data_IF_731997908483
#
_entry.id   IF_731997908483
#
_cell.length_a   1.000
_cell.length_b   1.000
_cell.length_c   1.000
_cell.angle_alpha   90.00
_cell.angle_beta   90.00
_cell.angle_gamma   90.00
#
_symmetry.space_group_name_H-M   'P 1'
#
loop_
_entity.id
_entity.type
_entity.pdbx_description
1 polymer ?
#
# COMPACT_ATOMS: atom_id res chain seq x y z
N UNK A 1 8.96 12.55 46.35
CA UNK A 1 8.36 11.65 45.83
C UNK A 1 9.57 11.00 44.74
N UNK A 2 9.60 9.26 45.47
CA UNK A 2 10.94 8.68 44.92
C UNK A 2 10.58 8.11 43.32
N UNK A 3 10.45 8.96 42.30
CA UNK A 3 10.01 8.69 40.98
C UNK A 3 11.67 9.05 40.72
N UNK A 4 11.87 7.24 39.99
CA UNK A 4 13.45 6.81 39.48
C UNK A 4 13.60 7.48 38.72
N UNK A 5 15.05 8.53 38.36
CA UNK A 5 15.93 9.81 37.39
C UNK A 5 15.30 9.00 36.15
N UNK A 6 15.19 7.80 35.80
CA UNK A 6 15.65 7.44 34.71
C UNK A 6 13.98 6.61 33.99
N UNK A 7 13.40 7.16 34.47
CA UNK A 7 11.32 6.95 34.23
C UNK A 7 11.36 7.43 32.70
N UNK A 8 11.23 6.82 31.69
CA UNK A 8 11.32 7.33 30.31
C UNK A 8 10.83 6.77 29.51
N UNK A 9 10.56 7.10 28.05
CA UNK A 9 10.59 6.56 26.48
C UNK A 9 11.05 7.13 25.80
N UNK A 10 12.17 6.05 25.07
CA UNK A 10 13.06 6.51 24.28
C UNK A 10 12.72 6.60 22.59
N UNK A 11 13.64 7.41 21.97
CA UNK A 11 13.02 7.74 20.94
C UNK A 11 12.96 6.60 19.92
N UNK A 12 13.64 5.66 19.85
CA UNK A 12 13.64 4.33 19.35
C UNK A 12 11.68 3.22 19.48
N UNK A 13 11.33 3.41 20.88
CA UNK A 13 9.92 2.86 21.35
C UNK A 13 8.94 4.11 20.86
N UNK A 14 9.12 5.11 20.30
CA UNK A 14 7.98 6.41 20.09
C UNK A 14 8.23 5.87 18.28
N UNK A 15 9.59 5.79 18.00
CA UNK A 15 9.78 5.17 16.56
C UNK A 15 8.34 4.38 16.18
N UNK A 16 8.65 3.12 16.87
CA UNK A 16 8.10 1.88 17.15
C UNK A 16 6.59 2.05 17.01
N UNK A 17 6.48 2.77 18.03
CA UNK A 17 5.24 3.14 18.25
C UNK A 17 4.19 3.51 17.08
N UNK A 18 4.64 4.67 16.53
CA UNK A 18 4.22 5.29 15.31
C UNK A 18 4.52 4.35 14.31
N UNK A 19 5.00 3.34 13.82
CA UNK A 19 5.26 2.43 12.88
C UNK A 19 4.34 1.54 13.29
N UNK A 20 4.07 0.61 14.50
CA UNK A 20 3.64 -0.61 14.47
C UNK A 20 2.57 -0.91 15.40
N UNK A 21 1.92 0.21 15.93
CA UNK A 21 1.10 0.37 16.87
C UNK A 21 0.11 1.36 16.46
N UNK A 22 0.16 2.32 15.80
CA UNK A 22 -0.36 3.85 15.63
C UNK A 22 -0.69 4.46 13.96
N UNK A 23 -0.80 3.22 13.34
CA UNK A 23 -1.42 3.83 11.79
C UNK A 23 -2.66 4.66 11.84
N UNK A 24 -2.35 6.27 11.81
CA UNK A 24 -3.73 7.25 11.54
C UNK A 24 -2.57 8.04 11.26
N UNK A 25 -3.64 9.24 10.51
CA UNK A 25 -3.22 10.73 10.31
C UNK A 25 -2.56 11.38 11.14
N UNK A 26 -3.60 11.00 12.42
CA UNK A 26 -3.37 12.26 13.85
C UNK A 26 -2.15 11.15 14.93
N UNK A 27 -2.38 11.32 15.96
CA UNK A 27 -1.63 10.88 16.92
C UNK A 27 -2.77 10.58 18.20
N UNK A 28 -3.74 10.55 17.97
CA UNK A 28 -4.48 9.73 18.80
C UNK A 28 -4.23 8.28 19.51
N UNK A 29 -3.72 7.46 18.61
CA UNK A 29 -3.48 6.48 18.95
C UNK A 29 -2.20 5.95 20.03
N UNK A 30 -1.23 7.03 19.25
CA UNK A 30 -0.18 7.21 19.68
C UNK A 30 0.09 7.53 20.99
N UNK A 31 -1.04 8.37 21.34
CA UNK A 31 -0.81 9.36 22.71
C UNK A 31 -1.66 8.20 23.39
N UNK A 32 -2.69 7.35 23.24
CA UNK A 32 -3.41 6.35 23.83
C UNK A 32 -2.41 4.85 24.43
N UNK A 33 -1.39 4.79 23.40
CA UNK A 33 -0.32 4.28 24.31
C UNK A 33 1.01 4.67 24.62
N UNK A 34 0.92 5.36 24.76
CA UNK A 34 1.56 6.87 25.29
C UNK A 34 1.26 6.57 26.71
N UNK A 35 -0.08 7.00 27.13
CA UNK A 35 -0.81 6.84 28.24
C UNK A 35 -0.71 5.57 28.80
N UNK A 36 -0.77 4.37 27.97
CA UNK A 36 -1.16 2.92 28.75
C UNK A 36 0.55 2.77 29.46
N UNK A 37 1.32 2.90 28.58
CA UNK A 37 3.40 2.74 29.19
C UNK A 37 3.55 3.79 29.90
N UNK A 38 2.49 5.01 30.06
CA UNK A 38 3.16 5.81 31.59
C UNK A 38 2.14 5.12 32.74
N UNK A 39 0.97 4.73 32.92
CA UNK A 39 0.06 4.27 33.27
C UNK A 39 0.86 2.88 33.65
N UNK A 40 1.38 2.27 33.37
CA UNK A 40 1.94 0.92 33.37
C UNK A 40 3.30 1.40 34.39
N UNK A 41 4.43 2.06 33.67
CA UNK A 41 5.24 2.48 34.63
C UNK A 41 5.02 3.08 36.02
N UNK A 42 3.94 4.14 36.16
CA UNK A 42 3.40 4.45 37.50
C UNK A 42 3.12 3.50 38.67
N UNK A 43 2.30 1.90 38.04
CA UNK A 43 2.02 1.15 39.22
C UNK A 43 3.13 0.39 39.31
N UNK A 44 4.08 0.12 38.72
CA UNK A 44 5.11 -0.34 38.63
C UNK A 44 5.93 0.29 39.79
N UNK A 45 6.58 1.70 39.51
CA UNK A 45 7.05 2.64 40.70
C UNK A 45 6.09 2.59 42.48
N UNK A 46 5.32 2.48 42.09
CA UNK A 46 4.62 2.66 43.35
C UNK A 46 4.41 1.14 44.00
N UNK A 47 4.39 0.17 43.17
CA UNK A 47 4.25 -1.32 43.80
C UNK A 47 5.72 -1.37 44.47
N UNK A 48 6.90 -0.92 43.92
CA UNK A 48 8.10 -1.26 43.73
C UNK A 48 8.34 -0.67 44.98
N UNK A 49 7.72 0.22 45.40
CA UNK A 49 8.05 1.74 46.87
C UNK A 49 7.40 1.32 47.87
N UNK A 50 6.15 0.47 47.44
CA UNK A 50 5.30 0.39 48.77
C UNK A 50 5.57 -1.59 48.90
N UNK A 51 6.46 -1.73 48.28
CA UNK A 51 6.61 -3.75 48.17
C UNK A 51 5.73 -4.75 48.11
N UNK A 52 4.71 -4.34 47.25
CA UNK A 52 3.19 -4.93 46.87
C UNK A 52 4.21 -5.53 45.62
N UNK A 53 3.30 -6.90 45.56
CA UNK A 53 3.23 -8.17 44.37
C UNK A 53 2.10 -7.46 43.61
N UNK A 54 3.21 -7.47 42.08
CA UNK A 54 2.43 -7.24 41.23
C UNK A 54 2.57 -8.93 40.30
N UNK A 55 0.96 -8.73 39.71
CA UNK A 55 0.96 -9.58 39.02
C UNK A 55 2.18 -10.50 37.64
N UNK A 56 2.35 -11.34 37.14
CA UNK A 56 3.51 -11.29 36.27
C UNK A 56 2.93 -10.75 34.73
N UNK A 57 2.12 -10.64 34.81
CA UNK A 57 1.91 -10.00 33.73
C UNK A 57 2.29 -8.16 34.29
N UNK A 58 2.46 -7.67 35.23
CA UNK A 58 2.51 -6.41 35.42
C UNK A 58 3.85 -5.90 36.18
N UNK A 59 4.42 -6.96 36.64
CA UNK A 59 5.54 -7.27 37.01
C UNK A 59 6.62 -6.35 36.55
N UNK A 60 7.58 -5.90 36.34
CA UNK A 60 9.02 -5.61 35.50
C UNK A 60 9.88 -6.58 34.89
N UNK A 61 9.80 -6.48 33.72
CA UNK A 61 11.22 -7.78 33.44
C UNK A 61 12.67 -7.22 33.26
N UNK A 62 12.76 -5.25 33.21
CA UNK A 62 13.82 -5.06 33.30
C UNK A 62 14.34 -4.15 34.45
N UNK A 63 15.69 -4.15 34.91
CA UNK A 63 16.03 -3.21 35.64
C UNK A 63 15.94 -1.71 35.58
N UNK A 64 15.80 -1.12 34.03
CA UNK A 64 15.56 -0.13 33.63
C UNK A 64 14.53 0.09 33.53
N UNK A 65 14.10 1.76 34.22
CA UNK A 65 12.80 2.47 34.15
C UNK A 65 12.52 2.69 32.68
N UNK A 66 13.39 2.78 31.78
CA UNK A 66 13.24 3.28 30.52
C UNK A 66 12.72 2.74 29.30
N UNK A 67 11.35 2.68 28.54
CA UNK A 67 11.07 1.80 27.58
C UNK A 67 11.39 2.30 26.13
N UNK A 68 12.39 1.21 25.68
CA UNK A 68 13.00 0.90 24.45
C UNK A 68 12.67 0.05 23.43
N UNK A 69 12.74 -0.29 22.76
CA UNK A 69 11.84 -0.80 21.48
C UNK A 69 11.76 -2.11 21.54
N UNK A 70 13.16 -3.05 22.51
CA UNK A 70 13.38 -4.01 22.54
C UNK A 70 12.02 -4.69 23.67
N UNK A 71 11.53 -3.53 24.49
CA UNK A 71 10.97 -4.58 25.43
C UNK A 71 9.37 -3.41 25.32
N UNK A 72 9.09 -2.78 24.24
CA UNK A 72 8.33 -1.76 24.17
C UNK A 72 6.76 -3.17 24.10
N UNK A 73 6.87 -4.52 23.36
CA UNK A 73 5.29 -5.25 23.25
C UNK A 73 5.39 -5.55 25.14
N UNK A 74 6.21 -5.88 26.03
CA UNK A 74 5.69 -6.01 26.94
C UNK A 74 5.17 -4.92 27.95
N UNK A 75 5.01 -3.37 27.14
CA UNK A 75 4.09 -2.43 27.60
C UNK A 75 2.66 -2.44 26.68
N UNK A 76 2.71 -2.37 25.52
CA UNK A 76 1.96 -2.17 24.48
C UNK A 76 1.32 -3.58 23.87
N UNK A 77 2.05 -4.86 24.36
CA UNK A 77 1.31 -6.10 23.51
C UNK A 77 2.12 -6.31 22.06
N UNK A 78 1.94 -7.06 21.56
CA UNK A 78 2.57 -7.70 20.30
C UNK A 78 2.35 -6.25 18.98
N UNK A 79 3.41 -6.67 18.00
CA UNK A 79 3.04 -5.52 16.78
C UNK A 79 1.41 -5.68 15.93
N UNK A 80 1.25 -4.12 16.00
CA UNK A 80 -0.49 -4.80 15.29
C UNK A 80 -0.14 -4.81 14.59
N UNK A 81 0.47 -4.05 13.83
CA UNK A 81 0.92 -4.05 11.87
C UNK A 81 2.48 -4.71 11.81
N UNK A 82 2.36 -5.66 10.47
CA UNK A 82 3.84 -5.90 10.48
C UNK A 82 4.40 -5.82 9.27
N UNK A 83 3.73 -5.05 8.28
CA UNK A 83 4.16 -4.33 7.22
C UNK A 83 3.17 -3.46 6.47
N UNK A 84 3.75 -2.35 6.27
CA UNK A 84 3.11 -1.26 4.70
C UNK A 84 3.23 -1.84 3.41
N UNK A 85 4.08 -3.29 3.04
CA UNK A 85 4.70 -3.74 2.27
C UNK A 85 4.07 -5.14 2.22
N UNK A 86 3.25 -5.18 1.15
CA UNK A 86 2.79 -6.94 1.01
C UNK A 86 3.64 -7.78 0.44
N UNK A 87 4.55 -7.40 -1.05
CA UNK A 87 5.69 -8.12 -1.11
C UNK A 87 6.97 -7.60 -0.89
N UNK A 88 7.93 -8.43 -0.42
CA UNK A 88 9.39 -7.64 -0.09
C UNK A 88 10.57 -8.32 -1.44
N UNK A 89 10.15 -8.96 -2.37
CA UNK A 89 10.82 -8.84 -3.54
C UNK A 89 10.69 -8.23 -4.31
N UNK A 90 12.07 -8.10 -5.08
CA UNK A 90 12.26 -6.96 -6.27
C UNK A 90 12.67 -7.73 -7.43
N UNK A 91 12.03 -8.10 -8.88
CA UNK A 91 10.90 -7.01 -8.75
C UNK A 91 9.54 -8.12 -8.38
N UNK A 92 8.61 -7.49 -8.93
CA UNK A 92 7.51 -7.89 -8.14
C UNK A 92 6.93 -9.34 -9.25
N UNK A 93 6.29 -10.23 -8.72
CA UNK A 93 5.60 -11.37 -9.60
C UNK A 93 4.68 -10.63 -10.93
N UNK A 94 4.84 -11.20 -11.97
CA UNK A 94 3.75 -10.93 -12.95
C UNK A 94 2.61 -10.71 -12.44
N UNK A 95 2.03 -9.52 -13.16
CA UNK A 95 0.27 -8.99 -12.75
C UNK A 95 0.20 -8.35 -11.23
N UNK A 96 0.72 -8.11 -10.82
CA UNK A 96 1.24 -7.37 -9.39
C UNK A 96 1.74 -6.12 -9.71
N UNK A 97 1.49 -4.86 -8.97
CA UNK A 97 1.46 -3.94 -8.80
C UNK A 97 0.60 -2.59 -7.74
N UNK A 98 2.04 -1.81 -7.70
CA UNK A 98 1.92 -1.05 -6.00
C UNK A 98 0.96 0.13 -6.56
N UNK A 99 -0.29 0.31 -6.26
CA UNK A 99 -0.86 1.28 -6.29
C UNK A 99 -1.01 2.02 -5.07
N UNK A 100 -2.13 3.62 -4.89
CA UNK A 100 -1.77 4.27 -4.24
C UNK A 100 -3.10 4.86 -4.22
N UNK A 101 -3.14 4.47 -2.47
CA UNK A 101 -5.19 4.89 -2.44
C UNK A 101 -4.90 6.18 -1.46
N UNK A 102 -5.77 6.65 -1.17
CA UNK A 102 -6.46 7.63 -0.02
C UNK A 102 -8.05 7.04 0.49
N UNK A 103 -7.62 6.71 1.74
CA UNK A 103 -8.69 6.12 3.08
C UNK A 103 -8.47 7.25 3.93
N UNK A 104 -9.54 6.94 5.12
CA UNK A 104 -10.21 7.57 5.80
C UNK A 104 -9.04 8.01 7.29
N UNK A 105 -8.19 6.26 6.79
CA UNK A 105 -6.87 6.43 8.03
C UNK A 105 -5.63 7.27 7.29
N UNK A 106 -5.96 7.87 6.23
CA UNK A 106 -4.35 8.64 5.39
C UNK A 106 -4.26 8.15 3.98
N UNK A 107 -3.03 7.95 3.50
CA UNK A 107 -2.53 6.68 2.43
C UNK A 107 -2.01 6.25 2.89
N UNK A 108 -2.30 5.09 2.05
CA UNK A 108 -1.86 3.85 1.99
C UNK A 108 -1.00 3.23 0.42
N UNK A 109 -0.06 2.35 0.60
CA UNK A 109 0.24 1.54 -0.68
C UNK A 109 -1.06 0.36 -0.64
N UNK A 110 -1.17 -0.46 -2.33
CA UNK A 110 -2.36 -1.11 -1.94
C UNK A 110 -1.52 -1.70 -3.31
N UNK A 111 -1.83 -3.56 -3.35
CA UNK A 111 -1.35 -4.16 -4.42
C UNK A 111 -2.74 -4.81 -5.46
N UNK A 112 -2.64 -4.27 -6.15
CA UNK A 112 -3.50 -5.10 -7.34
C UNK A 112 -2.96 -5.88 -8.23
N UNK A 113 -3.48 -7.73 -7.82
CA UNK A 113 -3.47 -8.34 -8.44
C UNK A 113 -4.02 -8.89 -9.44
N UNK A 114 -3.72 -9.38 -10.55
CA UNK A 114 -3.64 -10.23 -11.75
C UNK A 114 -3.45 -11.60 -12.11
N UNK A 115 -4.33 -12.18 -12.45
CA UNK A 115 -4.67 -13.70 -12.50
C UNK A 115 -5.17 -14.19 -13.41
N UNK A 116 -4.50 -15.15 -14.60
CA UNK A 116 -4.93 -15.60 -15.84
C UNK A 116 -5.78 -16.86 -15.38
N UNK A 117 -6.49 -17.48 -15.61
CA UNK A 117 -7.27 -18.44 -16.03
C UNK A 117 -7.17 -19.04 -17.05
N UNK A 118 -6.62 -20.61 -18.07
CA UNK A 118 -6.24 -20.83 -19.26
C UNK A 118 -7.30 -22.24 -19.11
N UNK A 119 -8.70 -22.04 -19.29
CA UNK A 119 -9.50 -23.40 -19.64
C UNK A 119 -9.52 -24.13 -20.36
N UNK A 120 -8.30 -24.00 -21.02
CA UNK A 120 -7.71 -24.94 -22.40
C UNK A 120 -8.88 -25.09 -23.40
N UNK A 121 -8.75 -26.06 -24.48
CA UNK A 121 -9.68 -25.77 -25.51
C UNK A 121 -10.34 -26.46 -25.32
N UNK A 122 -11.43 -26.52 -26.41
CA UNK A 122 -12.85 -27.59 -26.59
C UNK A 122 -12.68 -28.87 -27.51
N UNK A 123 -13.32 -29.61 -27.51
CA UNK A 123 -13.36 -30.99 -28.70
C UNK A 123 -12.99 -30.14 -29.90
N UNK A 124 -13.35 -29.00 -30.46
CA UNK A 124 -13.47 -28.39 -31.62
C UNK A 124 -11.78 -27.81 -31.67
N UNK A 125 -11.32 -27.33 -30.62
CA UNK A 125 -9.87 -26.74 -30.52
C UNK A 125 -10.37 -25.26 -30.23
N UNK A 126 -11.19 -24.63 -29.80
CA UNK A 126 -11.56 -23.51 -29.89
C UNK A 126 -11.51 -23.18 -27.87
N UNK A 127 -10.72 -22.07 -27.72
CA UNK A 127 -10.83 -21.48 -26.30
C UNK A 127 -11.85 -21.72 -25.98
N UNK A 128 -11.82 -22.32 -24.31
CA UNK A 128 -13.35 -23.16 -23.66
C UNK A 128 -13.55 -21.85 -22.71
N UNK A 129 -13.68 -20.29 -23.29
CA UNK A 129 -13.92 -18.89 -22.42
C UNK A 129 -12.53 -18.23 -22.40
N UNK A 130 -12.78 -17.31 -22.08
CA UNK A 130 -11.60 -16.13 -22.10
C UNK A 130 -12.58 -15.05 -22.55
N UNK A 131 -11.63 -13.76 -22.48
CA UNK A 131 -12.54 -12.50 -22.52
C UNK A 131 -12.80 -11.86 -21.42
N UNK A 132 -13.07 -12.48 -19.98
CA UNK A 132 -13.64 -11.83 -19.17
C UNK A 132 -12.95 -11.07 -17.92
N UNK A 133 -13.28 -10.63 -17.43
CA UNK A 133 -12.54 -9.68 -15.86
C UNK A 133 -13.76 -9.88 -15.21
N UNK A 134 -13.05 -10.25 -14.14
CA UNK A 134 -13.94 -10.15 -12.52
C UNK A 134 -13.02 -9.35 -11.71
N UNK A 135 -13.51 -8.66 -10.71
CA UNK A 135 -12.47 -8.08 -9.93
C UNK A 135 -13.32 -8.30 -8.45
N UNK A 136 -12.05 -8.53 -7.50
CA UNK A 136 -12.62 -8.54 -5.81
C UNK A 136 -12.30 -7.54 -5.55
N UNK A 137 -11.96 -7.77 -4.10
CA UNK A 137 -11.44 -6.44 -2.95
C UNK A 137 -12.58 -5.72 -2.45
N UNK A 138 -14.22 -6.00 -2.36
CA UNK A 138 -14.81 -4.85 -2.03
C UNK A 138 -14.76 -3.33 -2.42
N UNK A 139 -14.63 -3.70 -3.85
CA UNK A 139 -14.78 -2.91 -5.03
C UNK A 139 -16.24 -2.35 -4.90
N UNK A 140 -16.12 -0.81 -4.89
CA UNK A 140 -17.76 -0.15 -5.08
C UNK A 140 -17.88 0.00 -6.86
N UNK A 141 -18.92 0.69 -6.63
CA UNK A 141 -19.75 1.10 -7.96
C UNK A 141 -18.59 1.49 -9.22
N UNK A 142 -17.86 3.12 -8.36
CA UNK A 142 -17.06 4.21 -9.27
C UNK A 142 -15.42 2.94 -9.47
N UNK A 143 -14.63 2.19 -8.47
CA UNK A 143 -13.96 1.17 -8.40
C UNK A 143 -14.03 0.03 -9.89
N UNK A 144 -15.54 -0.79 -9.83
CA UNK A 144 -15.61 -1.75 -10.82
C UNK A 144 -15.85 -0.84 -12.00
N UNK A 145 -16.64 0.13 -12.37
CA UNK A 145 -16.59 0.86 -13.55
C UNK A 145 -15.13 0.89 -13.95
N UNK A 146 -14.10 1.76 -13.28
CA UNK A 146 -12.56 2.20 -13.28
C UNK A 146 -11.86 0.52 -13.85
N UNK A 147 -12.21 -0.96 -13.50
CA UNK A 147 -11.76 -1.60 -13.75
C UNK A 147 -12.22 -2.04 -15.45
N UNK A 148 -13.42 -1.60 -15.62
CA UNK A 148 -13.89 -2.30 -16.78
C UNK A 148 -13.03 -1.15 -17.89
N UNK A 149 -13.09 -0.23 -17.33
CA UNK A 149 -12.55 0.91 -18.46
C UNK A 149 -10.90 0.38 -18.52
N UNK A 150 -9.96 0.40 -17.30
CA UNK A 150 -8.95 -0.16 -16.95
C UNK A 150 -8.60 -1.32 -18.13
N UNK A 151 -9.67 -2.52 -18.27
CA UNK A 151 -9.60 -3.64 -19.15
C UNK A 151 -9.32 -3.53 -20.46
N UNK A 152 -10.37 -2.43 -20.59
CA UNK A 152 -10.52 -2.28 -22.27
C UNK A 152 -9.29 -1.45 -22.39
N UNK A 153 -8.71 -0.49 -22.10
CA UNK A 153 -7.56 0.14 -22.24
C UNK A 153 -6.49 -0.78 -22.20
N UNK A 154 -6.44 -1.67 -21.72
CA UNK A 154 -5.33 -3.15 -21.69
C UNK A 154 -5.39 -4.14 -22.82
N UNK A 155 -6.44 -3.88 -23.30
CA UNK A 155 -6.85 -4.66 -24.20
C UNK A 155 -6.71 -4.23 -25.65
N UNK A 156 -6.68 -2.90 -25.74
CA UNK A 156 -6.43 -1.75 -26.71
C UNK A 156 -4.74 -1.62 -27.39
N UNK A 157 -3.98 -1.54 -25.84
CA UNK A 157 -2.45 -1.52 -25.37
C UNK A 157 -1.88 -3.02 -25.83
N UNK A 158 -2.57 -3.58 -25.93
CA UNK A 158 -1.87 -4.93 -25.95
C UNK A 158 -1.90 -5.32 -27.35
N UNK A 159 -3.15 -5.34 -28.28
CA UNK A 159 -2.98 -5.13 -29.55
C UNK A 159 -2.57 -3.94 -30.22
N UNK A 160 -1.65 -3.70 -29.95
CA UNK A 160 -0.82 -2.03 -29.99
C UNK A 160 0.47 -2.74 -29.98
N UNK A 161 0.97 -3.29 -29.07
CA UNK A 161 2.19 -3.61 -28.54
C UNK A 161 2.54 -4.89 -28.98
N UNK A 162 2.13 -5.85 -28.84
CA UNK A 162 1.98 -7.10 -29.36
C UNK A 162 0.81 -7.32 -30.46
N UNK A 163 0.50 -7.12 -31.71
CA UNK A 163 -0.62 -7.52 -32.65
C UNK A 163 -1.10 -9.13 -32.14
N UNK A 164 0.13 -9.98 -32.13
CA UNK A 164 -0.07 -11.79 -32.17
C UNK A 164 -0.60 -12.14 -30.73
N UNK A 165 -0.58 -11.31 -29.56
CA UNK A 165 -0.71 -11.52 -28.17
C UNK A 165 -2.25 -11.29 -27.87
N UNK A 166 -2.86 -12.77 -28.02
CA UNK A 166 -4.34 -13.19 -27.89
C UNK A 166 -5.15 -13.14 -26.57
N UNK A 167 -3.85 -12.82 -25.58
CA UNK A 167 -3.99 -12.95 -23.94
C UNK A 167 -5.42 -13.13 -23.33
N UNK A 168 -6.11 -11.41 -23.66
CA UNK A 168 -7.12 -11.26 -23.08
C UNK A 168 -8.26 -12.24 -23.85
N UNK A 169 -8.21 -12.56 -24.71
CA UNK A 169 -9.39 -13.09 -25.36
C UNK A 169 -9.59 -14.47 -25.38
N UNK A 170 -8.21 -15.00 -24.93
CA UNK A 170 -8.20 -16.68 -24.63
C UNK A 170 -8.17 -16.88 -23.38
N UNK A 171 -7.95 -16.11 -22.52
CA UNK A 171 -7.46 -16.08 -20.90
C UNK A 171 -8.83 -15.44 -19.74
N UNK A 172 -9.18 -15.74 -19.02
CA UNK A 172 -10.38 -14.99 -18.10
C UNK A 172 -9.41 -14.37 -17.06
N UNK A 173 -9.86 -13.36 -16.83
CA UNK A 173 -9.17 -12.62 -15.74
C UNK A 173 -9.73 -11.95 -14.21
N UNK A 174 -8.91 -12.64 -13.75
CA UNK A 174 -9.23 -12.28 -12.11
C UNK A 174 -8.23 -11.44 -11.65
N UNK A 175 -8.82 -10.13 -11.36
CA UNK A 175 -8.16 -8.92 -10.49
C UNK A 175 -8.82 -8.85 -9.44
N UNK A 176 -7.58 -8.96 -8.20
CA UNK A 176 -7.74 -8.53 -6.90
C UNK A 176 -7.26 -7.30 -5.97
N UNK A 177 -8.09 -6.48 -5.70
CA UNK A 177 -7.20 -5.79 -4.48
C UNK A 177 -7.09 -6.00 -3.42
N UNK A 178 -6.33 -6.74 -2.39
CA UNK A 178 -6.18 -6.54 -1.25
C UNK A 178 -6.74 -5.28 -0.31
N UNK A 179 -7.38 -5.01 1.06
CA UNK A 179 -7.88 -6.15 1.46
C UNK A 179 -8.96 -6.39 1.60
N UNK A 180 -10.05 -7.54 1.61
CA UNK A 180 -11.07 -7.30 1.39
C UNK A 180 -12.49 -7.33 2.43
N UNK A 181 -11.66 -6.80 3.41
CA UNK A 181 -12.55 -6.12 4.20
C UNK A 181 -13.28 -4.32 4.05
N UNK A 182 -11.99 -3.97 3.65
CA UNK A 182 -11.72 -2.45 3.91
C UNK A 182 -12.30 -1.62 2.28
N UNK A 183 -13.95 -1.57 2.57
CA UNK A 183 -14.21 -1.29 1.24
C UNK A 183 -13.18 0.13 0.25
N UNK A 184 -13.21 -0.13 -1.11
CA UNK A 184 -12.14 0.91 -1.54
C UNK A 184 -13.00 1.22 -3.00
N UNK A 185 -12.97 2.60 -3.04
CA UNK A 185 -13.45 3.28 -4.01
C UNK A 185 -13.05 4.51 -4.53
N UNK A 186 -13.47 4.99 -6.18
CA UNK A 186 -12.84 6.01 -6.69
C UNK A 186 -11.79 5.21 -7.76
N UNK A 187 -11.58 6.07 -9.15
CA UNK A 187 -10.97 5.84 -10.44
C UNK A 187 -9.29 5.78 -10.00
N UNK A 188 -8.60 6.11 -8.72
CA UNK A 188 -7.48 6.62 -8.53
C UNK A 188 -6.34 5.50 -9.24
N UNK A 189 -6.86 3.94 -9.21
CA UNK A 189 -5.92 3.09 -9.63
C UNK A 189 -5.89 2.65 -10.63
N UNK A 190 -6.73 3.50 -11.64
CA UNK A 190 -6.80 2.83 -13.17
C UNK A 190 -5.65 2.40 -13.95
N UNK A 191 -4.86 3.61 -13.57
CA UNK A 191 -3.34 3.22 -14.57
C UNK A 191 -2.83 1.97 -13.79
N UNK A 192 -2.57 1.76 -12.42
CA UNK A 192 -2.30 0.39 -12.13
C UNK A 192 -2.75 -0.42 -12.32
N UNK A 193 -4.57 -0.42 -12.50
CA UNK A 193 -5.03 -1.72 -12.77
C UNK A 193 -4.44 -2.06 -14.48
N UNK A 194 -4.34 -1.31 -15.12
CA UNK A 194 -3.55 -1.80 -16.73
C UNK A 194 -2.89 -2.22 -16.81
N UNK A 195 -1.59 -1.80 -15.39
CA UNK A 195 0.10 -2.27 -15.95
C UNK A 195 0.15 -3.86 -14.99
N UNK A 196 -1.13 -3.77 -14.11
CA UNK A 196 -0.91 -5.01 -13.53
C UNK A 196 -1.35 -6.55 -14.65
N UNK A 197 -2.47 -5.98 -15.48
CA UNK A 197 -3.12 -6.93 -16.41
C UNK A 197 -1.93 -7.08 -17.86
N UNK A 198 -1.70 -5.82 -18.19
CA UNK A 198 -0.48 -6.15 -18.71
C UNK A 198 0.66 -6.61 -18.61
N UNK A 199 1.48 -6.40 -16.94
CA UNK A 199 2.78 -7.39 -16.81
C UNK A 199 2.43 -8.60 -17.22
N UNK A 200 1.19 -9.25 -16.71
CA UNK A 200 0.52 -10.50 -16.69
C UNK A 200 0.64 -11.01 -18.33
N UNK A 201 -0.31 -10.35 -18.83
CA UNK A 201 0.03 -10.93 -20.40
C UNK A 201 1.05 -10.66 -21.24
N UNK A 202 2.23 -9.85 -20.79
CA UNK A 202 3.66 -9.48 -21.78
C UNK A 202 4.71 -10.67 -20.69
N UNK A 203 4.24 -11.29 -19.55
CA UNK A 203 5.57 -12.12 -18.56
C UNK A 203 6.49 -11.31 -18.30
N UNK A 204 6.21 -9.71 -17.87
CA UNK A 204 6.96 -8.34 -17.84
C UNK A 204 6.88 -8.24 -16.23
N UNK A 205 7.94 -8.15 -15.20
CA UNK A 205 7.58 -7.92 -14.13
C UNK A 205 7.86 -6.70 -13.36
N UNK A 206 6.86 -5.78 -12.79
CA UNK A 206 7.41 -4.22 -12.39
C UNK A 206 8.44 -4.31 -10.92
N UNK A 207 8.96 -3.42 -11.28
CA UNK A 207 9.90 -2.94 -9.72
C UNK A 207 8.94 -2.87 -8.96
N UNK A 208 9.69 -3.53 -7.39
CA UNK A 208 8.67 -3.40 -6.43
C UNK A 208 8.78 -1.75 -5.65
N UNK A 209 9.69 -0.81 -5.79
CA UNK A 209 9.55 0.11 -5.72
C UNK A 209 9.02 1.16 -6.12
N UNK A 210 8.61 0.92 -7.24
CA UNK A 210 7.42 2.13 -8.24
C UNK A 210 5.89 1.60 -7.64
N UNK A 211 5.47 2.78 -7.51
CA UNK A 211 4.21 3.04 -7.60
C UNK A 211 3.61 4.44 -8.14
N UNK A 212 2.16 3.61 -8.18
CA UNK A 212 1.67 4.92 -9.42
C UNK A 212 0.19 5.13 -8.78
N UNK A 213 -0.24 6.39 -9.14
CA UNK A 213 -1.70 6.64 -9.16
C UNK A 213 -2.16 7.84 -10.08
N UNK A 214 -3.55 7.69 -10.78
CA UNK A 214 -3.96 7.90 -12.08
C UNK A 214 -5.32 7.35 -11.99
N UNK A 215 -6.30 7.98 -12.77
CA UNK A 215 -7.99 7.78 -13.34
C UNK A 215 -6.74 7.91 -14.47
N UNK A 216 -8.01 6.13 -15.65
CA UNK A 216 -7.23 6.09 -17.38
C UNK A 216 -8.49 6.38 -17.69
N UNK A 217 -8.53 6.95 -18.72
CA UNK A 217 -9.90 7.39 -19.58
C UNK A 217 -9.44 6.18 -20.85
N UNK A 218 -10.52 5.78 -21.52
CA UNK A 218 -10.90 4.63 -22.53
C UNK A 218 -9.80 5.17 -23.34
N UNK A 219 -9.02 6.04 -24.07
CA UNK A 219 -8.42 6.99 -24.68
C UNK A 219 -7.01 6.77 -24.44
N UNK A 220 -6.88 6.02 -23.09
CA UNK A 220 -5.51 6.19 -22.48
C UNK A 220 -4.95 7.22 -21.70
N UNK A 221 -5.58 8.35 -22.20
CA UNK A 221 -5.48 9.81 -21.28
C UNK A 221 -5.05 9.64 -19.36
N UNK A 222 -4.33 9.82 -18.84
CA UNK A 222 -4.23 9.78 -17.73
C UNK A 222 -4.71 11.22 -16.65
N UNK A 223 -5.52 11.12 -15.90
CA UNK A 223 -6.55 12.30 -15.47
C UNK A 223 -6.21 12.53 -13.79
N UNK A 224 -6.44 13.84 -13.54
CA UNK A 224 -5.58 13.95 -11.89
C UNK A 224 -6.25 13.09 -10.56
N UNK A 225 -5.90 12.95 -9.51
CA UNK A 225 -6.71 12.55 -8.21
C UNK A 225 -6.00 13.08 -7.16
N UNK A 226 -7.05 13.36 -6.29
CA UNK A 226 -6.88 13.66 -4.98
C UNK A 226 -6.05 13.30 -4.11
N UNK A 227 -5.39 13.53 -2.83
CA UNK A 227 -4.91 13.23 -2.01
C UNK A 227 -3.18 12.86 -2.02
N UNK A 228 -2.99 13.41 -3.12
CA UNK A 228 -1.55 13.54 -3.35
C UNK A 228 -0.24 13.26 -2.28
N UNK A 229 -0.67 14.16 -1.25
CA UNK A 229 0.52 14.12 -0.26
C UNK A 229 0.38 13.31 0.50
N UNK A 230 -1.22 12.47 0.88
CA UNK A 230 -1.34 11.07 2.04
C UNK A 230 -1.02 10.43 0.95
N UNK A 231 -1.00 9.84 -0.21
CA UNK A 231 -0.86 8.89 -1.04
C UNK A 231 1.13 8.63 -0.85
N UNK A 232 1.90 9.83 -1.03
CA UNK A 232 2.94 9.68 -1.27
C UNK A 232 3.48 9.66 0.47
N UNK A 233 2.77 10.01 1.53
CA UNK A 233 3.26 10.02 2.67
C UNK A 233 3.13 8.26 2.64
N UNK A 234 2.14 7.63 2.57
CA UNK A 234 1.77 6.04 2.21
C UNK A 234 2.59 5.30 1.73
N UNK A 235 3.14 6.09 0.45
CA UNK A 235 3.90 5.11 -0.55
C UNK A 235 5.50 5.11 0.21
N UNK A 236 5.50 6.11 1.01
CA UNK A 236 7.00 6.08 1.48
C UNK A 236 7.12 5.49 2.80
N UNK A 237 5.58 5.36 3.72
CA UNK A 237 5.38 4.00 4.40
C UNK A 237 6.17 3.12 4.23
N UNK A 238 5.87 2.60 2.56
CA UNK A 238 5.66 1.32 2.20
C UNK A 238 7.19 1.13 1.43
N UNK A 239 7.85 2.33 1.79
CA UNK A 239 9.34 2.01 0.87
C UNK A 239 9.67 2.51 -0.60
N UNK A 240 8.66 3.02 -1.13
CA UNK A 240 8.66 3.34 -2.65
C UNK A 240 10.04 4.12 -2.90
N UNK A 241 11.18 4.12 -4.19
CA UNK A 241 11.52 5.64 -4.98
C UNK A 241 11.27 5.91 -5.72
N UNK A 242 10.35 4.87 -6.39
CA UNK A 242 9.66 6.21 -7.94
C UNK A 242 8.40 5.93 -7.54
N UNK A 243 7.52 7.06 -8.29
CA UNK A 243 6.10 7.66 -8.18
C UNK A 243 5.74 7.74 -9.33
N UNK A 244 5.13 7.12 -10.35
CA UNK A 244 3.83 7.70 -11.10
C UNK A 244 2.78 8.88 -11.29
N UNK A 245 2.94 9.72 -11.22
CA UNK A 245 1.86 10.76 -11.11
C UNK A 245 0.59 11.20 -12.43
N UNK A 246 -0.62 11.43 -11.78
CA UNK A 246 -1.09 12.82 -13.58
C UNK A 246 -0.60 14.08 -13.57
N UNK A 247 -0.15 14.20 -14.86
CA UNK A 247 0.30 15.61 -15.26
C UNK A 247 -0.40 16.56 -14.41
N UNK A 248 -1.81 16.81 -14.90
CA UNK A 248 -2.01 17.33 -14.21
C UNK A 248 -2.22 18.28 -12.48
N UNK A 249 -1.77 16.85 -11.80
CA UNK A 249 -1.28 16.92 -10.14
C UNK A 249 0.04 17.79 -10.11
N UNK A 250 0.41 17.93 -11.15
CA UNK A 250 1.92 18.72 -10.74
C UNK A 250 1.99 19.86 -10.12
N UNK A 251 1.28 20.38 -9.49
CA UNK A 251 0.69 21.60 -8.87
C UNK A 251 0.60 21.56 -7.69
N UNK A 252 -0.05 20.05 -7.32
CA UNK A 252 -0.43 19.53 -6.39
C UNK A 252 1.25 18.85 -5.59
N UNK A 253 1.81 18.02 -6.44
CA UNK A 253 2.87 17.88 -5.81
C UNK A 253 3.61 19.27 -5.47
N UNK A 254 4.25 20.45 -6.01
CA UNK A 254 5.23 21.13 -5.96
C UNK A 254 4.78 21.46 -4.75
N UNK A 255 3.32 21.73 -4.00
CA UNK A 255 2.58 22.52 -3.03
C UNK A 255 3.19 21.29 -1.45
N UNK A 256 3.86 20.12 -1.79
CA UNK A 256 4.12 19.12 -0.51
C UNK A 256 5.37 19.75 -0.11
N UNK A 257 6.00 19.34 1.69
CA UNK A 257 7.10 19.77 1.73
C UNK A 257 8.18 18.80 1.60
N UNK A 258 9.42 19.67 1.34
CA UNK A 258 10.63 19.10 0.56
C UNK A 258 10.45 17.71 1.23
N UNK A 259 11.05 17.59 2.59
CA UNK A 259 11.11 16.02 3.21
C UNK A 259 10.51 15.11 2.61
N UNK A 260 9.10 15.34 1.90
CA UNK A 260 8.45 14.14 1.21
C UNK A 260 8.82 14.05 -0.18
N UNK A 261 9.44 14.82 -0.91
CA UNK A 261 9.84 14.77 -2.35
C UNK A 261 11.18 14.36 -2.11
N UNK A 262 12.23 14.48 -0.94
CA UNK A 262 13.94 13.98 -1.37
C UNK A 262 14.21 12.93 -1.32
N UNK A 263 14.60 12.22 -2.55
CA UNK A 263 14.93 11.05 -2.53
C UNK A 263 13.98 10.12 -3.53
N UNK A 264 13.14 10.78 -3.75
CA UNK A 264 11.61 10.35 -4.24
C UNK A 264 12.07 10.33 -6.25
N UNK A 265 11.98 9.61 -7.06
CA UNK A 265 12.19 9.57 -8.33
C UNK A 265 10.84 9.76 -8.72
N UNK A 266 10.16 11.06 -9.40
CA UNK A 266 9.01 11.21 -10.17
C UNK A 266 8.60 11.76 -11.44
N UNK A 267 7.72 10.56 -12.29
CA UNK A 267 7.31 10.68 -13.67
C UNK A 267 5.95 11.06 -14.05
N UNK A 268 5.79 12.08 -14.46
CA UNK A 268 4.59 12.58 -14.34
C UNK A 268 3.96 12.24 -16.01
N UNK A 269 3.16 11.35 -15.98
CA UNK A 269 2.20 10.78 -17.23
C UNK A 269 0.89 12.02 -17.54
N UNK A 270 1.03 12.05 -19.09
CA UNK A 270 -0.61 12.70 -19.26
C UNK A 270 -1.24 11.43 -19.90
N UNK A 271 -0.99 10.91 -20.44
CA UNK A 271 -1.03 9.60 -21.12
C UNK A 271 -0.23 8.14 -20.98
N UNK A 272 -1.21 6.99 -21.33
CA UNK A 272 -0.65 5.64 -20.49
C UNK A 272 0.58 5.18 -21.05
N UNK A 273 0.85 5.72 -22.62
CA UNK A 273 2.12 5.24 -22.53
C UNK A 273 3.34 5.45 -22.00
N UNK A 274 3.58 7.12 -21.57
CA UNK A 274 4.58 7.77 -20.56
C UNK A 274 4.67 6.50 -19.34
N UNK A 275 3.35 6.27 -18.74
CA UNK A 275 3.11 5.02 -17.67
C UNK A 275 3.76 3.87 -17.91
N UNK A 276 3.64 3.23 -19.24
CA UNK A 276 4.05 1.88 -19.97
C UNK A 276 5.41 1.79 -19.90
N UNK A 277 5.91 3.35 -20.36
CA UNK A 277 7.39 3.15 -20.43
C UNK A 277 8.30 3.64 -19.50
N UNK A 278 7.38 4.08 -17.91
CA UNK A 278 8.26 3.78 -17.22
C UNK A 278 8.34 2.59 -16.24
N UNK A 279 7.36 1.67 -16.10
CA UNK A 279 6.82 0.56 -15.73
C UNK A 279 7.20 -0.59 -16.18
N UNK A 280 6.96 -0.64 -17.75
CA UNK A 280 6.86 -2.07 -18.16
C UNK A 280 8.03 -1.58 -19.78
N UNK A 281 8.58 -0.69 -19.99
CA UNK A 281 9.07 -0.21 -20.94
C UNK A 281 11.05 -1.14 -20.66
N UNK A 282 11.70 -1.03 -21.34
CA UNK A 282 12.38 -1.79 -21.93
C UNK A 282 14.30 -1.25 -21.01
#
# INVERSE_FOLDING_TARGET
>A
PNVPSDVGIAKDAIESLVRWYAREAGVRNLSKYIDKITRKLALQVVAEEEGTELTKKSSRKSESWTVTDDNLEEYVGKHIFTSDRLYEKDPLPDGIVMGLAYTAMGGSALYIETQGIKRGLDENGKPRGGGTLKATGNLKDVMKESSQIAFTVARARLAEIDPSNDFFDTTDIHMHVPEGATPKDGPSAGIAMVCSMLSLALGRPIRNDLAMTGEVSLTGKVLPVGGIKEKIMGGRRAGIKSIILPDANKRDYDEIPDYLKEGLDVHFAENYQTVFEVALGD
#
